data_IF_425130222242
#
_entry.id   IF_425130222242
#
_cell.length_a   1.000
_cell.length_b   1.000
_cell.length_c   1.000
_cell.angle_alpha   90.00
_cell.angle_beta   90.00
_cell.angle_gamma   90.00
#
_symmetry.space_group_name_H-M   'P 1'
#
loop_
_entity.id
_entity.type
_entity.pdbx_description
1 polymer ?
#
# COMPACT_ATOMS: atom_id res chain seq x y z
N UNK A 1 16.21 17.90 -19.34
CA UNK A 1 17.61 16.72 -19.65
C UNK A 1 16.34 15.23 -20.44
N UNK A 2 16.47 15.09 -21.32
CA UNK A 2 15.53 13.73 -22.03
C UNK A 2 16.18 12.42 -22.07
N UNK A 3 15.49 11.86 -21.08
CA UNK A 3 15.78 10.27 -21.21
C UNK A 3 15.86 9.57 -22.58
N UNK A 4 16.50 8.87 -22.91
CA UNK A 4 16.60 8.05 -24.15
C UNK A 4 16.16 6.42 -23.91
N UNK A 5 14.86 6.36 -24.05
CA UNK A 5 14.32 4.99 -24.25
C UNK A 5 15.43 3.91 -24.51
N UNK A 6 16.16 3.41 -23.58
CA UNK A 6 16.91 2.01 -23.64
C UNK A 6 15.03 0.92 -24.11
N UNK A 7 15.10 0.83 -25.60
CA UNK A 7 13.69 -0.53 -25.87
C UNK A 7 14.88 -1.84 -25.11
N UNK A 8 13.78 -2.46 -24.41
CA UNK A 8 14.25 -3.58 -23.61
C UNK A 8 14.46 -3.01 -21.88
N UNK A 9 14.69 -1.55 -21.61
CA UNK A 9 14.56 -1.72 -20.10
C UNK A 9 13.38 -1.18 -19.56
N UNK A 10 12.92 -2.27 -18.44
CA UNK A 10 11.66 -2.15 -17.64
C UNK A 10 11.49 -0.91 -16.38
N UNK A 11 11.53 0.13 -16.31
CA UNK A 11 11.84 0.92 -15.17
C UNK A 11 9.84 1.15 -14.40
N UNK A 12 10.05 0.55 -13.03
CA UNK A 12 8.44 1.35 -12.33
C UNK A 12 9.53 2.01 -11.30
N UNK A 13 8.96 3.22 -11.10
CA UNK A 13 8.84 4.47 -10.20
C UNK A 13 8.11 3.72 -8.97
N UNK A 14 8.61 3.64 -7.78
CA UNK A 14 7.66 3.58 -6.59
C UNK A 14 7.73 4.84 -6.24
N UNK A 15 6.39 5.00 -5.37
CA UNK A 15 5.72 5.98 -5.04
C UNK A 15 5.17 6.10 -4.36
N UNK A 16 5.19 6.81 -3.26
CA UNK A 16 4.17 7.35 -1.79
C UNK A 16 2.94 7.67 -1.62
N UNK A 17 2.75 6.98 -1.30
CA UNK A 17 0.74 7.84 -1.56
C UNK A 17 -0.06 8.06 -0.08
N UNK A 18 -1.11 8.53 0.07
CA UNK A 18 -1.60 8.65 1.56
C UNK A 18 -2.51 7.43 1.34
N UNK A 19 -2.57 6.42 2.38
CA UNK A 19 -3.52 5.47 2.25
C UNK A 19 -5.01 5.80 2.45
N UNK A 20 -5.95 4.89 1.43
CA UNK A 20 -6.84 5.22 0.97
C UNK A 20 -7.64 3.72 0.71
N UNK A 21 -9.34 4.27 1.16
CA UNK A 21 -10.18 2.71 1.46
C UNK A 21 -9.82 1.78 -0.17
N UNK A 22 -9.73 2.17 -1.29
CA UNK A 22 -9.48 1.56 -2.52
C UNK A 22 -8.27 0.37 -2.11
N UNK A 23 -6.93 0.47 -1.23
CA UNK A 23 -6.18 -0.42 -0.81
C UNK A 23 -6.20 -1.36 0.27
N UNK A 24 -7.74 -1.53 0.33
CA UNK A 24 -7.99 -2.33 1.31
C UNK A 24 -7.61 -4.19 1.08
N UNK A 25 -7.56 -4.51 -0.09
CA UNK A 25 -6.94 -5.78 -0.54
C UNK A 25 -5.72 -5.60 -0.73
N UNK A 26 -4.78 -4.85 -1.11
CA UNK A 26 -3.27 -4.79 -1.03
C UNK A 26 -3.11 -5.15 0.34
N UNK A 27 -3.38 -3.68 0.92
CA UNK A 27 -2.89 -3.84 2.44
C UNK A 27 -3.41 -4.95 3.19
N UNK A 28 -4.60 -5.31 3.38
CA UNK A 28 -5.11 -6.79 3.66
C UNK A 28 -4.25 -8.13 3.55
N UNK A 29 -3.32 -8.24 2.33
CA UNK A 29 -2.93 -9.06 1.71
C UNK A 29 -1.36 -9.21 2.50
N UNK A 30 -0.50 -8.06 2.30
CA UNK A 30 0.55 -7.97 2.98
C UNK A 30 0.16 -7.91 4.22
N UNK A 31 -0.46 -7.72 5.32
CA UNK A 31 -0.80 -7.94 6.89
C UNK A 31 -1.06 -9.59 7.03
N UNK A 32 -1.49 -10.12 6.06
CA UNK A 32 -2.48 -11.72 5.92
C UNK A 32 -0.84 -12.40 6.43
N UNK A 33 0.69 -11.65 5.04
CA UNK A 33 1.18 -12.59 5.39
C UNK A 33 2.68 -12.40 6.22
N UNK A 34 2.40 -11.38 6.97
CA UNK A 34 3.28 -10.93 7.73
C UNK A 34 2.75 -11.34 9.36
N UNK A 35 1.21 -11.24 9.23
CA UNK A 35 1.15 -11.12 10.92
C UNK A 35 0.40 -12.76 11.25
N UNK A 36 1.37 -13.53 11.84
CA UNK A 36 0.59 -14.98 12.61
C UNK A 36 -0.75 -14.65 12.86
N UNK A 37 -1.48 -15.53 12.46
CA UNK A 37 -3.61 -15.32 12.22
C UNK A 37 -3.58 -16.11 12.90
N UNK A 38 -3.54 -15.55 14.22
CA UNK A 38 -4.76 -16.33 15.82
C UNK A 38 -5.69 -15.27 16.05
N UNK A 39 -6.81 -16.25 14.92
CA UNK A 39 -8.48 -15.77 15.81
C UNK A 39 -8.71 -13.77 15.85
N UNK A 40 -8.35 -13.13 14.67
CA UNK A 40 -8.49 -11.24 14.92
C UNK A 40 -9.23 -10.63 13.63
N UNK A 41 -9.95 -9.88 13.86
CA UNK A 41 -10.67 -9.08 13.03
C UNK A 41 -9.98 -8.16 12.41
N UNK A 42 -8.69 -8.96 11.24
CA UNK A 42 -7.87 -8.37 10.16
C UNK A 42 -8.55 -7.18 9.19
N UNK A 43 -9.99 -7.84 8.80
CA UNK A 43 -10.64 -6.99 8.26
C UNK A 43 -11.05 -5.61 8.77
N UNK A 44 -11.94 -5.79 10.01
CA UNK A 44 -11.51 -4.27 10.69
C UNK A 44 -10.46 -3.80 11.05
N UNK A 45 -9.41 -4.18 11.11
CA UNK A 45 -7.51 -3.58 11.54
C UNK A 45 -7.47 -2.83 9.82
N UNK A 46 -8.21 -3.58 9.03
CA UNK A 46 -7.29 -3.19 7.86
C UNK A 46 -8.33 -1.83 7.57
N UNK A 47 -9.57 -1.20 7.63
CA UNK A 47 -10.27 -0.36 7.82
C UNK A 47 -10.08 0.29 8.72
N UNK A 48 -9.94 0.09 10.19
CA UNK A 48 -9.34 1.20 10.86
C UNK A 48 -7.77 1.89 10.62
N UNK A 49 -6.59 1.26 9.68
CA UNK A 49 -6.14 1.95 9.10
C UNK A 49 -6.42 2.70 8.09
N UNK A 50 -6.96 2.48 7.05
CA UNK A 50 -7.18 2.80 5.90
C UNK A 50 -8.46 3.99 6.08
N UNK A 51 -9.31 4.21 7.52
CA UNK A 51 -10.21 5.13 8.16
C UNK A 51 -9.37 6.33 8.00
N UNK A 52 -7.80 6.50 8.70
CA UNK A 52 -6.88 7.15 9.10
C UNK A 52 -6.02 7.87 8.01
N UNK A 53 -6.61 8.66 6.83
CA UNK A 53 -6.19 9.47 5.80
C UNK A 53 -5.34 10.36 6.52
N UNK A 54 -3.76 10.41 5.91
CA UNK A 54 -2.55 10.70 6.11
C UNK A 54 -1.55 10.37 6.87
N UNK A 55 -2.35 9.44 7.75
CA UNK A 55 -1.56 8.69 8.91
C UNK A 55 -1.02 7.55 8.50
N UNK A 56 0.43 7.70 7.44
CA UNK A 56 1.11 6.53 7.29
C UNK A 56 1.24 6.72 5.90
N UNK A 57 1.67 5.87 5.07
CA UNK A 57 2.26 5.78 3.73
C UNK A 57 1.71 4.44 3.32
N UNK A 58 1.62 4.33 1.99
CA UNK A 58 1.54 3.04 1.05
C UNK A 58 2.38 3.39 -0.36
N UNK A 59 3.42 2.09 -0.64
CA UNK A 59 4.22 2.32 -1.69
C UNK A 59 3.40 1.78 -3.10
N UNK A 60 3.27 2.17 -4.35
CA UNK A 60 2.54 1.68 -4.79
C UNK A 60 3.42 2.38 -6.46
N UNK A 61 3.63 1.85 -7.57
CA UNK A 61 4.25 1.99 -8.88
C UNK A 61 3.56 3.50 -9.25
N UNK A 62 4.46 4.07 -9.62
CA UNK A 62 3.11 5.37 -10.48
C UNK A 62 2.50 5.12 -11.86
N UNK A 63 1.64 5.63 -11.95
CA UNK A 63 0.77 5.17 -13.69
C UNK A 63 0.78 3.66 -13.80
N UNK A 64 0.25 2.75 -12.72
CA UNK A 64 0.49 1.92 -13.00
C UNK A 64 -1.44 1.67 -12.68
N UNK A 65 -2.03 1.10 -13.48
CA UNK A 65 -3.54 0.60 -13.91
C UNK A 65 -4.17 0.13 -12.60
N UNK A 66 -3.19 -1.28 -11.99
CA UNK A 66 -3.60 -2.27 -11.31
C UNK A 66 -3.67 -1.34 -9.70
N UNK A 67 -3.06 -0.22 -9.36
CA UNK A 67 -3.08 -0.02 -8.52
C UNK A 67 -1.97 -0.35 -7.17
N UNK A 68 -1.13 -1.52 -7.59
CA UNK A 68 -0.96 -2.15 -6.41
C UNK A 68 -0.26 -2.18 -5.53
N UNK A 69 -0.58 -2.45 -4.03
CA UNK A 69 0.32 -1.56 -2.76
C UNK A 69 1.41 -3.05 -2.62
N UNK A 70 2.90 -2.65 -2.38
CA UNK A 70 3.64 -3.19 -2.31
C UNK A 70 4.12 -3.27 -0.79
N UNK A 71 4.18 -2.21 -0.16
CA UNK A 71 4.32 -1.83 1.29
C UNK A 71 3.01 -0.50 1.59
N UNK A 72 3.27 -0.96 3.35
CA UNK A 72 2.92 -0.31 3.81
C UNK A 72 3.49 -0.16 5.41
N UNK A 73 3.68 1.35 5.50
CA UNK A 73 3.19 1.89 6.74
C UNK A 73 2.22 2.76 7.54
N UNK A 74 1.98 1.97 8.57
CA UNK A 74 0.81 3.47 9.52
C UNK A 74 1.17 3.53 11.09
N UNK A 75 0.92 4.34 11.17
CA UNK A 75 0.95 4.56 13.01
C UNK A 75 -0.03 4.80 13.63
N UNK A 76 -1.19 3.62 14.12
CA UNK A 76 -2.38 3.67 14.51
C UNK A 76 -2.68 4.45 15.74
N UNK A 77 -3.63 5.42 15.33
CA UNK A 77 -4.32 6.75 16.49
C UNK A 77 -5.13 5.72 17.37
N UNK A 78 -4.94 5.49 18.24
CA UNK A 78 -5.98 4.73 19.27
C UNK A 78 -7.06 5.62 20.68
N UNK A 79 -7.31 6.80 20.05
CA UNK A 79 -7.26 7.69 21.10
C UNK A 79 -8.59 8.48 20.55
#
# INVERSE_FOLDING_TARGET
MRSLLLKGVVQADFAFFDPKPNDFHGVKTLLQTYLDVEEWDLSGFVDLILEQTTVGTVVKVEDDEDEGVFALVTALNLW
#
